data_IF_840752957243
#
_entry.id   IF_840752957243
#
_cell.length_a   1.000
_cell.length_b   1.000
_cell.length_c   1.000
_cell.angle_alpha   90.00
_cell.angle_beta   90.00
_cell.angle_gamma   90.00
#
_symmetry.space_group_name_H-M   'P 1'
#
loop_
_entity.id
_entity.type
_entity.pdbx_description
1 polymer ?
#
# COMPACT_ATOMS: atom_id res chain seq x y z
N UNK A 1 -19.05 -31.70 -23.93
CA UNK A 1 -17.73 -31.77 -23.08
C UNK A 1 -18.41 -31.81 -21.71
N UNK A 2 -17.88 -32.51 -20.50
CA UNK A 2 -18.11 -32.47 -18.85
C UNK A 2 -17.94 -31.48 -18.68
N UNK A 3 -19.14 -30.57 -17.74
CA UNK A 3 -18.34 -29.48 -16.87
C UNK A 3 -16.93 -30.18 -15.99
N UNK A 4 -16.57 -29.11 -16.44
CA UNK A 4 -14.91 -28.60 -15.70
C UNK A 4 -14.49 -27.77 -14.14
N UNK A 5 -14.61 -28.35 -13.54
CA UNK A 5 -14.15 -26.66 -12.55
C UNK A 5 -13.18 -26.92 -11.81
N UNK A 6 -12.18 -25.92 -11.75
CA UNK A 6 -10.70 -25.68 -11.44
C UNK A 6 -10.40 -25.04 -10.12
N UNK A 7 -9.65 -24.85 -8.97
CA UNK A 7 -9.55 -24.10 -8.66
C UNK A 7 -8.30 -23.64 -7.92
N UNK A 8 -7.15 -22.66 -8.00
CA UNK A 8 -6.31 -21.92 -7.85
C UNK A 8 -6.49 -21.05 -6.96
N UNK A 9 -5.07 -21.16 -5.79
CA UNK A 9 -5.31 -20.23 -5.16
C UNK A 9 -4.10 -19.98 -4.23
N UNK A 10 -3.49 -19.14 -3.62
CA UNK A 10 -2.26 -18.40 -2.09
C UNK A 10 -2.56 -17.81 -1.55
N UNK A 11 -2.18 -18.05 -0.19
CA UNK A 11 -2.10 -16.63 0.79
C UNK A 11 -0.45 -17.03 1.00
N UNK A 12 -0.20 -15.34 1.64
CA UNK A 12 0.91 -15.40 2.06
C UNK A 12 0.97 -13.82 2.68
N UNK A 13 2.35 -14.09 3.58
CA UNK A 13 3.11 -12.64 4.11
C UNK A 13 4.11 -11.98 3.61
N UNK A 14 4.21 -10.88 3.45
CA UNK A 14 5.24 -10.14 3.13
C UNK A 14 5.33 -9.32 4.10
N UNK A 15 7.33 -9.34 4.31
CA UNK A 15 7.73 -7.92 4.66
C UNK A 15 8.56 -6.74 4.15
N UNK A 16 8.68 -5.46 4.46
CA UNK A 16 9.69 -4.56 4.02
C UNK A 16 10.85 -5.06 3.79
N UNK A 17 12.07 -5.16 3.51
CA UNK A 17 13.29 -4.82 3.03
C UNK A 17 14.08 -3.77 3.71
N UNK A 18 14.40 -3.32 4.60
CA UNK A 18 14.80 -2.34 5.17
C UNK A 18 16.49 -2.34 5.52
N UNK A 19 17.14 -3.64 4.70
CA UNK A 19 18.31 -3.91 5.26
C UNK A 19 19.48 -2.51 4.27
N UNK A 20 20.34 -1.68 5.01
CA UNK A 20 21.08 -0.51 4.79
C UNK A 20 20.36 0.40 5.13
N UNK A 21 19.47 0.77 5.56
CA UNK A 21 19.10 1.88 5.74
C UNK A 21 18.12 1.82 7.42
N UNK A 22 19.42 2.33 8.01
CA UNK A 22 19.42 3.03 9.81
C UNK A 22 19.30 4.20 9.98
N UNK A 23 18.04 4.77 10.32
CA UNK A 23 17.68 6.00 10.68
C UNK A 23 18.43 6.04 11.74
N UNK A 24 18.89 7.72 12.41
CA UNK A 24 19.52 8.16 13.50
C UNK A 24 18.42 7.74 14.75
N UNK A 25 18.92 7.44 15.84
CA UNK A 25 18.71 7.98 17.45
C UNK A 25 18.44 9.58 17.24
N UNK A 26 17.43 9.45 18.31
CA UNK A 26 17.23 11.00 18.81
C UNK A 26 18.42 11.71 19.52
N UNK A 27 19.96 10.85 20.06
CA UNK A 27 20.92 11.28 20.24
C UNK A 27 21.65 11.78 19.23
N UNK A 28 22.00 10.84 17.86
CA UNK A 28 22.43 11.09 17.18
C UNK A 28 21.66 12.33 16.49
N UNK A 29 20.61 12.32 16.11
CA UNK A 29 20.08 13.52 15.67
C UNK A 29 20.40 15.09 16.36
N UNK A 30 19.92 15.24 17.55
CA UNK A 30 20.33 16.10 18.27
C UNK A 30 22.40 16.32 18.25
N UNK A 31 23.00 15.40 18.02
CA UNK A 31 24.26 15.92 17.73
C UNK A 31 24.67 16.22 16.34
N UNK A 32 24.06 15.44 15.44
CA UNK A 32 24.40 15.74 14.10
C UNK A 32 23.61 17.12 13.55
N UNK A 33 22.59 17.62 13.93
CA UNK A 33 22.24 19.00 13.61
C UNK A 33 22.84 19.92 14.24
N UNK A 34 23.31 19.99 15.71
CA UNK A 34 24.24 21.40 16.25
C UNK A 34 25.38 21.05 15.77
N UNK A 35 26.39 19.32 15.34
CA UNK A 35 26.97 20.00 14.29
C UNK A 35 27.06 20.85 13.13
N UNK A 36 25.79 20.68 12.34
CA UNK A 36 25.60 21.46 10.88
C UNK A 36 25.71 22.87 12.09
N UNK A 37 25.25 23.49 12.65
CA UNK A 37 24.64 24.75 13.07
C UNK A 37 25.82 25.07 13.06
N UNK A 38 26.86 24.79 14.05
CA UNK A 38 28.08 25.18 14.40
C UNK A 38 29.13 25.09 12.76
N UNK A 39 29.06 24.22 12.70
CA UNK A 39 29.68 24.15 11.50
C UNK A 39 29.35 25.65 10.15
N UNK A 40 28.10 25.92 10.31
CA UNK A 40 27.44 26.83 9.58
C UNK A 40 27.96 28.31 10.32
N UNK A 41 28.51 28.50 11.17
CA UNK A 41 28.42 29.74 12.14
C UNK A 41 27.60 30.17 12.65
N UNK A 42 26.42 29.11 13.14
CA UNK A 42 25.41 29.66 13.51
C UNK A 42 24.95 28.95 15.10
N UNK A 43 24.21 29.08 16.19
CA UNK A 43 23.93 28.86 17.17
C UNK A 43 23.10 27.62 17.26
N UNK A 44 24.20 26.33 18.12
CA UNK A 44 23.33 25.22 18.34
C UNK A 44 21.97 25.13 18.76
N UNK A 45 21.27 24.31 19.00
CA UNK A 45 19.96 24.30 19.74
C UNK A 45 20.41 23.48 21.07
N UNK A 46 19.88 24.39 22.11
CA UNK A 46 19.57 23.98 23.65
C UNK A 46 18.54 22.80 23.71
N UNK A 47 18.61 21.68 22.92
CA UNK A 47 17.95 20.87 22.90
C UNK A 47 17.47 20.41 24.76
N UNK A 48 17.73 20.62 25.85
CA UNK A 48 17.50 20.70 27.28
C UNK A 48 16.27 21.96 27.21
N UNK A 49 16.34 22.71 26.89
CA UNK A 49 15.18 23.91 26.80
C UNK A 49 14.08 23.76 25.69
N UNK A 50 14.71 23.05 24.72
CA UNK A 50 13.48 22.64 23.57
C UNK A 50 12.66 21.77 24.15
N UNK A 51 13.07 20.55 24.44
CA UNK A 51 12.39 19.23 24.84
C UNK A 51 12.86 18.71 26.23
N UNK A 52 11.88 19.42 27.02
CA UNK A 52 12.60 19.45 28.56
C UNK A 52 12.03 17.91 29.39
N UNK A 53 11.26 17.11 28.70
CA UNK A 53 10.68 16.31 29.27
C UNK A 53 11.03 14.92 28.52
N UNK A 54 11.86 14.75 27.97
CA UNK A 54 12.54 14.24 27.27
C UNK A 54 13.94 13.80 26.73
N UNK A 55 15.03 15.14 26.94
CA UNK A 55 16.29 15.37 27.09
C UNK A 55 16.90 14.16 27.76
N UNK A 56 16.35 14.28 29.30
CA UNK A 56 17.35 13.36 30.00
C UNK A 56 17.03 11.91 29.63
N UNK A 57 16.14 11.29 28.77
CA UNK A 57 15.80 9.96 28.79
C UNK A 57 16.68 9.86 27.61
N UNK A 58 16.47 11.04 26.65
CA UNK A 58 17.79 10.60 25.15
C UNK A 58 19.52 10.25 26.02
N UNK A 59 19.41 11.45 26.36
CA UNK A 59 20.82 11.62 27.31
C UNK A 59 21.07 10.19 27.82
N UNK A 60 20.73 9.98 28.57
CA UNK A 60 20.96 8.61 29.32
C UNK A 60 20.56 7.64 28.84
N UNK A 61 20.03 7.06 27.48
CA UNK A 61 19.97 6.30 26.39
C UNK A 61 18.48 5.72 27.26
N UNK A 62 17.80 6.02 28.13
CA UNK A 62 16.64 4.99 28.37
C UNK A 62 15.97 5.41 27.16
N UNK A 63 15.70 6.63 26.21
CA UNK A 63 14.47 6.56 25.35
C UNK A 63 15.88 7.01 24.21
N UNK A 64 15.21 5.82 23.28
CA UNK A 64 16.22 6.29 22.04
C UNK A 64 15.49 6.89 20.94
N UNK A 65 14.44 7.66 20.98
CA UNK A 65 13.47 8.19 20.30
C UNK A 65 12.84 7.61 18.92
N UNK A 66 12.03 8.12 18.57
CA UNK A 66 11.18 7.16 17.55
C UNK A 66 11.74 7.18 16.58
N UNK A 67 11.87 5.80 15.98
CA UNK A 67 12.22 5.32 14.89
C UNK A 67 11.31 4.72 13.50
N UNK A 68 10.57 6.19 12.93
CA UNK A 68 9.54 6.52 12.55
C UNK A 68 9.40 5.33 11.54
N UNK A 69 9.97 4.82 10.74
CA UNK A 69 10.26 3.43 9.40
C UNK A 69 9.68 2.32 10.31
N UNK A 70 10.07 2.02 11.54
CA UNK A 70 9.40 0.69 12.23
C UNK A 70 8.39 1.10 13.07
N UNK A 71 7.73 2.27 13.03
CA UNK A 71 6.54 2.33 13.17
C UNK A 71 5.57 2.48 12.70
N UNK A 72 5.63 3.15 11.14
CA UNK A 72 4.95 2.73 9.69
C UNK A 72 5.19 1.58 9.70
N UNK A 73 5.69 0.34 9.88
CA UNK A 73 5.75 -0.71 9.23
C UNK A 73 5.07 -1.45 9.48
N UNK A 74 4.14 -1.94 8.74
CA UNK A 74 3.16 -3.51 8.30
C UNK A 74 3.69 -4.84 8.27
N UNK A 75 4.25 -5.51 9.49
CA UNK A 75 4.64 -6.64 9.75
C UNK A 75 3.23 -7.70 8.80
N UNK A 76 4.14 -8.80 8.34
CA UNK A 76 3.96 -10.05 8.00
C UNK A 76 2.07 -9.13 7.21
N UNK A 77 2.14 -8.53 6.46
CA UNK A 77 1.10 -8.02 5.38
C UNK A 77 0.95 -8.89 4.73
N UNK A 78 -0.74 -8.87 4.55
CA UNK A 78 -1.16 -10.18 3.39
C UNK A 78 -1.18 -9.99 2.31
N UNK A 79 -1.20 -10.85 1.60
CA UNK A 79 -1.03 -11.02 -0.08
C UNK A 79 -1.87 -12.41 -0.40
N UNK A 80 -3.11 -12.47 -1.34
CA UNK A 80 -3.52 -13.57 -1.16
C UNK A 80 -4.26 -13.18 -2.90
N UNK A 81 -4.20 -14.64 -3.70
CA UNK A 81 -4.57 -14.93 -5.34
C UNK A 81 -5.68 -15.80 -4.99
N UNK A 82 -6.74 -16.03 -5.52
CA UNK A 82 -7.54 -16.66 -5.84
C UNK A 82 -8.64 -16.57 -7.05
N UNK A 83 -8.68 -17.76 -7.71
CA UNK A 83 -9.48 -18.12 -8.94
C UNK A 83 -10.02 -19.30 -9.40
N UNK A 84 -11.36 -18.86 -9.91
CA UNK A 84 -12.08 -20.23 -9.83
C UNK A 84 -12.24 -20.56 -11.56
N UNK A 85 -11.94 -21.21 -12.38
CA UNK A 85 -12.31 -21.49 -13.43
C UNK A 85 -13.23 -22.30 -13.86
N UNK A 86 -13.74 -22.04 -14.55
CA UNK A 86 -15.27 -23.53 -15.16
C UNK A 86 -15.41 -23.39 -16.33
N UNK A 87 -15.19 -24.66 -16.63
CA UNK A 87 -15.36 -24.96 -18.72
C UNK A 87 -16.02 -25.89 -18.78
N UNK A 88 -16.92 -26.01 -20.38
CA UNK A 88 -17.90 -27.23 -20.28
C UNK A 88 -18.26 -26.62 -22.01
N UNK A 89 -18.97 -27.31 -22.38
CA UNK A 89 -19.56 -27.30 -23.86
C UNK A 89 -20.40 -28.42 -24.06
N UNK A 90 -21.12 -28.28 -25.61
CA UNK A 90 -21.38 -29.09 -26.12
C UNK A 90 -20.97 -30.00 -27.97
N UNK A 91 -21.81 -30.40 -28.47
CA UNK A 91 -21.24 -30.37 -30.04
C UNK A 91 -21.63 -28.76 -30.79
N UNK A 92 -21.91 -28.17 -30.24
CA UNK A 92 -22.78 -26.58 -30.72
C UNK A 92 -21.70 -25.77 -30.09
N UNK A 93 -21.52 -25.79 -28.64
CA UNK A 93 -21.15 -24.78 -27.52
C UNK A 93 -19.90 -24.99 -26.97
N UNK A 94 -19.17 -24.22 -26.78
CA UNK A 94 -18.05 -23.89 -25.73
C UNK A 94 -18.09 -23.08 -25.29
N UNK A 95 -17.64 -22.95 -23.59
CA UNK A 95 -17.52 -21.55 -23.05
C UNK A 95 -16.55 -22.07 -21.89
N UNK A 96 -16.00 -20.94 -21.63
CA UNK A 96 -14.96 -20.93 -20.19
C UNK A 96 -15.25 -19.44 -19.30
N UNK A 97 -15.62 -19.69 -17.97
CA UNK A 97 -15.39 -18.59 -17.43
C UNK A 97 -14.79 -18.67 -16.36
N UNK A 98 -14.15 -17.69 -15.67
CA UNK A 98 -13.19 -17.60 -15.23
C UNK A 98 -13.59 -16.57 -14.03
N UNK A 99 -13.46 -16.66 -12.58
CA UNK A 99 -13.78 -15.88 -11.68
C UNK A 99 -11.96 -15.48 -11.06
N UNK A 100 -11.20 -14.07 -10.62
CA UNK A 100 -10.61 -13.93 -9.61
C UNK A 100 -10.95 -12.86 -8.57
N UNK A 101 -9.75 -13.10 -7.75
CA UNK A 101 -10.06 -12.02 -6.77
C UNK A 101 -8.07 -12.50 -6.09
N UNK A 102 -7.61 -10.72 -6.47
CA UNK A 102 -6.15 -11.14 -5.79
C UNK A 102 -6.30 -9.57 -4.76
N UNK A 103 -5.70 -9.81 -3.78
CA UNK A 103 -5.80 -8.66 -2.27
C UNK A 103 -4.13 -8.81 -1.94
N UNK A 104 -3.74 -7.45 -1.62
CA UNK A 104 -2.46 -7.43 -0.71
C UNK A 104 -2.51 -6.25 -0.08
N UNK A 105 -2.26 -6.17 1.02
CA UNK A 105 -1.69 -4.46 2.11
C UNK A 105 -0.36 -4.58 1.48
N UNK A 106 -0.13 -3.29 1.56
CA UNK A 106 1.16 -2.78 2.18
C UNK A 106 1.92 -2.94 2.92
N UNK A 107 3.32 -3.26 2.98
CA UNK A 107 4.46 -3.30 3.93
C UNK A 107 4.76 -1.88 5.01
N UNK A 108 4.51 -0.87 4.52
CA UNK A 108 4.41 0.43 5.05
C UNK A 108 3.27 1.20 5.19
N UNK A 109 3.18 2.05 5.88
CA UNK A 109 2.08 3.00 6.21
C UNK A 109 1.04 2.63 7.02
N UNK A 110 1.53 1.89 7.92
CA UNK A 110 1.04 1.70 9.10
C UNK A 110 0.70 2.72 10.29
N UNK A 111 -0.43 3.42 10.98
CA UNK A 111 -1.76 2.37 10.95
C UNK A 111 -2.44 2.59 10.11
N UNK A 112 -2.40 3.40 9.15
CA UNK A 112 -3.66 3.59 7.37
C UNK A 112 -3.67 2.07 7.22
N UNK A 113 -2.54 1.51 6.96
CA UNK A 113 -2.49 0.07 6.04
C UNK A 113 -3.15 0.19 4.42
N UNK A 114 -2.24 0.53 3.35
CA UNK A 114 -2.81 1.00 2.18
C UNK A 114 -2.76 -0.43 1.66
N UNK A 115 -3.75 -0.57 1.00
CA UNK A 115 -4.31 -2.09 0.34
C UNK A 115 -4.07 -2.19 -1.18
N UNK A 116 -4.23 -3.04 -2.10
CA UNK A 116 -4.71 -2.58 -3.27
C UNK A 116 -5.63 -4.08 -3.44
N UNK A 117 -6.92 -4.02 -4.31
CA UNK A 117 -7.61 -5.34 -4.27
C UNK A 117 -8.35 -4.95 -6.06
N UNK A 118 -8.31 -6.41 -6.89
CA UNK A 118 -8.59 -6.64 -7.50
C UNK A 118 -9.39 -7.53 -8.31
N UNK A 119 -10.55 -7.68 -8.53
CA UNK A 119 -11.65 -8.66 -8.97
C UNK A 119 -11.35 -8.62 -10.45
N UNK A 120 -11.59 -10.02 -11.03
CA UNK A 120 -11.17 -10.11 -12.37
C UNK A 120 -12.17 -11.35 -13.07
N UNK A 121 -13.47 -10.99 -13.77
CA UNK A 121 -14.48 -12.02 -14.23
C UNK A 121 -13.83 -11.84 -15.88
N UNK A 122 -13.49 -13.01 -16.52
CA UNK A 122 -13.48 -13.72 -18.01
C UNK A 122 -14.39 -14.33 -18.56
N UNK A 123 -14.85 -14.34 -19.30
CA UNK A 123 -15.75 -14.91 -20.14
C UNK A 123 -15.68 -15.70 -21.54
N UNK A 124 -15.53 -16.35 -22.23
CA UNK A 124 -15.00 -16.78 -23.50
C UNK A 124 -16.37 -17.61 -23.58
N UNK A 125 -16.90 -18.14 -24.95
CA UNK A 125 -17.64 -18.64 -25.30
C UNK A 125 -17.31 -18.86 -27.63
N UNK A 126 -17.44 -19.64 -27.22
CA UNK A 126 -18.59 -20.34 -29.36
C UNK A 126 -19.53 -21.19 -28.97
N UNK A 127 -20.68 -20.62 -30.43
CA UNK A 127 -21.66 -21.31 -30.33
C UNK A 127 -21.28 -21.24 -32.43
N UNK A 128 -21.67 -22.54 -32.60
CA UNK A 128 -21.61 -23.34 -33.94
C UNK A 128 -23.08 -22.61 -34.06
N UNK A 129 -23.42 -21.52 -35.00
CA UNK A 129 -24.21 -21.31 -35.50
C UNK A 129 -25.09 -22.16 -36.62
N UNK A 130 -24.24 -22.38 -37.77
CA UNK A 130 -24.10 -23.26 -38.65
C UNK A 130 -23.30 -24.58 -38.99
N UNK A 131 -24.16 -26.02 -38.80
CA UNK A 131 -23.06 -27.16 -39.17
C UNK A 131 -23.60 -27.63 -40.34
N UNK A 132 -22.58 -28.20 -41.22
CA UNK A 132 -22.95 -28.90 -42.48
C UNK A 132 -21.94 -29.93 -42.92
N UNK A 133 -22.41 -31.12 -42.80
CA UNK A 133 -21.47 -32.65 -43.13
C UNK A 133 -20.89 -32.90 -41.92
N UNK A 134 -21.28 -32.78 -40.60
CA UNK A 134 -20.39 -32.67 -39.49
C UNK A 134 -19.67 -31.42 -39.09
N UNK A 135 -19.17 -30.81 -39.93
CA UNK A 135 -17.95 -29.36 -40.14
C UNK A 135 -19.09 -28.00 -39.63
N UNK A 136 -18.45 -27.34 -38.79
CA UNK A 136 -18.66 -25.91 -38.51
C UNK A 136 -18.50 -24.85 -39.53
N UNK A 137 -19.78 -24.49 -40.30
CA UNK A 137 -20.12 -23.26 -41.39
C UNK A 137 -19.54 -21.65 -40.85
N UNK A 138 -20.57 -21.48 -39.97
CA UNK A 138 -21.07 -20.52 -39.29
C UNK A 138 -21.14 -20.62 -37.68
N UNK A 139 -19.84 -19.67 -37.01
CA UNK A 139 -19.33 -20.08 -35.60
C UNK A 139 -19.34 -18.51 -35.34
N UNK A 140 -19.90 -18.33 -34.32
CA UNK A 140 -20.35 -16.41 -33.83
C UNK A 140 -19.19 -17.25 -31.71
N UNK A 141 -18.59 -16.12 -31.42
CA UNK A 141 -17.85 -16.02 -30.68
C UNK A 141 -17.42 -14.62 -29.79
N UNK A 142 -17.37 -14.65 -28.57
CA UNK A 142 -16.97 -13.56 -27.47
C UNK A 142 -16.18 -13.93 -26.97
N UNK A 143 -15.17 -12.56 -26.21
CA UNK A 143 -14.00 -12.78 -25.50
C UNK A 143 -14.21 -11.67 -24.84
N UNK A 144 -15.09 -11.64 -23.16
CA UNK A 144 -15.25 -10.52 -22.30
C UNK A 144 -14.01 -10.41 -20.87
N UNK A 145 -13.70 -9.62 -20.70
CA UNK A 145 -12.53 -9.37 -19.47
C UNK A 145 -13.23 -8.22 -18.82
N UNK A 146 -13.95 -8.08 -17.71
CA UNK A 146 -14.26 -6.94 -16.89
C UNK A 146 -13.24 -7.54 -15.59
N UNK A 147 -12.31 -6.08 -15.13
CA UNK A 147 -11.42 -5.73 -14.12
C UNK A 147 -12.41 -4.51 -13.23
N UNK A 148 -12.47 -4.68 -11.91
CA UNK A 148 -12.66 -4.11 -10.91
C UNK A 148 -11.56 -4.04 -9.97
N UNK A 149 -11.09 -2.81 -9.70
CA UNK A 149 -10.01 -2.49 -9.21
C UNK A 149 -10.11 -1.17 -7.77
N UNK A 150 -9.35 -1.76 -6.50
CA UNK A 150 -9.36 -0.49 -5.60
C UNK A 150 -8.08 -0.48 -4.78
N UNK A 151 -7.44 0.83 -4.74
CA UNK A 151 -6.35 1.11 -4.18
C UNK A 151 -6.56 1.81 -3.40
N UNK A 152 -6.21 2.18 -1.91
CA UNK A 152 -5.80 2.96 -0.87
C UNK A 152 -4.16 2.69 -0.86
N UNK A 153 -3.45 4.08 -1.00
CA UNK A 153 -1.56 3.99 -0.64
C UNK A 153 -1.45 5.23 0.19
N UNK A 154 -0.44 5.20 0.72
CA UNK A 154 0.59 6.50 0.65
C UNK A 154 0.89 7.32 -0.55
N UNK A 155 0.50 8.90 0.13
CA UNK A 155 1.12 9.68 -0.45
C UNK A 155 3.06 9.50 -1.30
N UNK A 156 2.78 9.36 -2.39
CA UNK A 156 4.79 9.18 -2.90
C UNK A 156 4.56 9.92 -3.96
N UNK A 157 3.77 11.59 -4.09
CA UNK A 157 4.15 11.72 -5.85
C UNK A 157 5.00 12.42 -5.63
N UNK A 158 5.60 13.37 -5.36
CA UNK A 158 6.93 13.48 -5.03
C UNK A 158 7.80 14.27 -4.52
N UNK A 159 8.84 14.99 -4.26
CA UNK A 159 9.37 14.83 -3.59
C UNK A 159 8.91 15.77 -2.06
N UNK A 160 7.99 16.61 -2.44
CA UNK A 160 7.19 16.93 -1.14
C UNK A 160 6.38 16.93 -0.30
N UNK A 161 5.56 16.06 -0.88
CA UNK A 161 4.07 15.20 -1.05
C UNK A 161 4.53 13.40 -0.91
N UNK A 162 5.55 13.00 -0.38
CA UNK A 162 5.94 11.70 0.23
C UNK A 162 6.51 11.26 1.14
N UNK A 163 5.28 10.16 2.23
CA UNK A 163 5.37 9.69 2.92
C UNK A 163 6.37 9.40 3.47
N UNK A 164 6.93 8.23 2.37
CA UNK A 164 8.26 7.33 2.94
C UNK A 164 9.50 8.24 2.95
N UNK A 165 9.22 9.43 2.45
CA UNK A 165 10.79 10.60 3.03
C UNK A 165 10.42 11.04 4.13
N UNK A 166 8.73 11.33 4.54
CA UNK A 166 8.65 11.99 5.48
C UNK A 166 9.16 11.21 6.92
N UNK A 167 9.01 9.86 6.60
CA UNK A 167 9.49 8.70 7.92
C UNK A 167 10.77 8.67 7.83
N UNK A 168 11.85 9.23 6.77
CA UNK A 168 13.07 9.01 6.72
C UNK A 168 14.02 10.03 7.35
N UNK A 169 12.86 11.56 7.33
CA UNK A 169 13.07 12.98 7.85
C UNK A 169 12.45 13.72 9.17
N UNK A 170 11.39 13.09 9.47
CA UNK A 170 11.05 13.48 10.84
C UNK A 170 11.86 12.96 11.55
N UNK A 171 12.22 14.12 12.60
CA UNK A 171 13.18 14.56 13.74
C UNK A 171 12.41 12.48 14.95
N UNK A 172 13.67 12.17 15.10
CA UNK A 172 13.44 10.85 15.84
C UNK A 172 13.23 11.13 17.74
N UNK A 173 13.20 12.60 18.05
CA UNK A 173 13.04 13.22 19.30
C UNK A 173 11.44 13.33 19.15
N UNK A 174 10.89 13.27 18.48
CA UNK A 174 9.39 13.41 18.39
C UNK A 174 8.92 11.44 18.73
N UNK A 175 7.91 11.71 20.10
CA UNK A 175 7.27 10.67 20.43
C UNK A 175 6.48 10.15 19.05
N UNK A 176 5.96 8.76 18.69
CA UNK A 176 4.73 8.69 18.03
C UNK A 176 3.65 8.90 18.22
N UNK A 177 3.10 8.78 19.62
CA UNK A 177 1.83 8.45 20.60
C UNK A 177 2.31 9.23 21.60
N UNK A 178 0.84 10.17 22.41
CA UNK A 178 1.23 10.42 23.59
C UNK A 178 0.77 9.13 24.61
N UNK A 179 0.27 9.57 25.63
CA UNK A 179 0.46 8.98 27.03
C UNK A 179 -1.04 8.18 27.26
N UNK A 180 -2.01 8.86 25.70
CA UNK A 180 -3.43 8.69 26.18
C UNK A 180 -3.37 7.23 25.12
N UNK A 181 -2.70 7.11 23.55
CA UNK A 181 -2.05 6.47 22.97
C UNK A 181 -2.65 6.77 21.67
N UNK A 182 -2.77 7.99 21.25
CA UNK A 182 -3.54 8.73 20.50
C UNK A 182 -1.68 9.45 20.15
N UNK A 183 -1.94 9.84 18.25
CA UNK A 183 -0.78 10.29 17.78
C UNK A 183 -0.44 11.78 18.61
N UNK A 184 1.28 11.96 18.53
CA UNK A 184 1.40 12.81 19.31
C UNK A 184 1.67 14.15 18.37
N UNK A 185 0.94 15.20 18.79
CA UNK A 185 0.37 16.24 17.86
C UNK A 185 1.14 17.47 18.73
N UNK A 186 1.14 19.00 18.02
CA UNK A 186 1.90 20.31 18.21
C UNK A 186 0.91 20.31 19.81
N UNK A 187 -0.74 20.46 20.14
CA UNK A 187 -1.44 20.51 21.24
C UNK A 187 -0.37 19.43 22.28
N UNK A 188 0.25 18.47 22.50
CA UNK A 188 0.92 17.95 23.52
C UNK A 188 2.47 18.19 23.91
N UNK A 189 2.90 18.90 22.58
CA UNK A 189 4.35 19.77 22.92
C UNK A 189 3.96 20.79 23.50
N UNK A 190 2.70 21.35 23.57
CA UNK A 190 2.71 22.86 23.88
C UNK A 190 2.48 22.16 25.82
N UNK A 191 1.12 21.15 25.93
CA UNK A 191 1.71 21.23 27.15
C UNK A 191 2.74 20.42 27.75
N UNK A 192 3.95 20.17 27.56
CA UNK A 192 4.56 19.37 27.39
C UNK A 192 5.84 20.48 27.55
N UNK A 193 5.98 22.11 27.61
CA UNK A 193 6.22 22.94 27.19
C UNK A 193 7.92 23.10 26.24
N UNK A 194 7.29 22.19 25.17
CA UNK A 194 8.66 22.13 24.13
C UNK A 194 8.90 23.73 23.09
N UNK A 195 9.46 24.29 23.37
CA UNK A 195 10.35 25.63 22.66
C UNK A 195 10.10 25.11 20.51
N UNK A 196 9.16 24.26 20.64
CA UNK A 196 9.61 23.86 18.60
C UNK A 196 8.55 25.28 17.75
N UNK A 197 8.42 25.46 16.64
CA UNK A 197 7.29 26.19 16.17
C UNK A 197 6.75 24.73 15.64
N UNK A 198 5.59 25.14 14.70
CA UNK A 198 4.34 24.72 14.25
C UNK A 198 4.79 23.15 13.30
N UNK A 199 6.27 23.45 12.70
CA UNK A 199 6.54 22.77 11.29
C UNK A 199 7.02 21.60 11.30
N UNK A 200 7.03 20.75 13.00
CA UNK A 200 6.91 20.01 12.97
C UNK A 200 5.52 18.62 13.25
N UNK A 201 5.39 17.54 12.19
CA UNK A 201 4.04 16.91 11.86
C UNK A 201 4.57 15.40 12.40
N UNK A 202 3.47 14.79 12.96
CA UNK A 202 3.82 13.51 13.06
C UNK A 202 3.29 12.39 11.90
N UNK A 203 4.53 11.51 11.02
CA UNK A 203 4.46 11.43 9.95
C UNK A 203 3.50 10.26 9.85
N UNK A 204 3.43 9.67 11.10
CA UNK A 204 2.12 8.90 10.90
C UNK A 204 0.83 9.14 11.26
N UNK A 205 0.56 10.28 11.70
CA UNK A 205 -0.92 10.86 11.90
C UNK A 205 -1.78 11.20 10.51
N UNK A 206 -0.37 12.49 9.24
CA UNK A 206 -0.89 12.72 8.11
C UNK A 206 -1.00 11.93 7.46
N UNK A 207 -0.03 10.27 7.49
CA UNK A 207 -0.52 9.23 6.71
C UNK A 207 -1.74 8.51 6.75
N UNK A 208 -2.41 8.63 8.44
CA UNK A 208 -3.57 8.06 8.86
C UNK A 208 -4.62 8.81 8.04
N UNK A 209 -4.45 9.78 8.74
CA UNK A 209 -6.04 11.04 8.19
C UNK A 209 -5.94 11.83 6.64
N UNK A 210 -4.89 11.36 5.92
CA UNK A 210 -5.18 11.35 4.43
C UNK A 210 -5.62 10.03 3.35
N UNK A 211 -5.50 8.77 4.59
CA UNK A 211 -5.56 7.51 3.93
C UNK A 211 -6.65 7.25 2.86
N UNK A 212 -8.08 7.91 4.23
CA UNK A 212 -8.99 8.15 3.72
C UNK A 212 -9.32 8.50 2.40
N UNK A 213 -8.79 9.70 1.95
CA UNK A 213 -8.55 10.64 0.88
C UNK A 213 -7.97 9.87 -0.56
N UNK A 214 -7.33 9.09 -0.06
CA UNK A 214 -6.43 8.65 -1.29
C UNK A 214 -6.73 6.86 -1.70
N UNK A 215 -7.60 7.15 -2.23
CA UNK A 215 -8.60 5.58 -2.80
C UNK A 215 -8.71 5.98 -4.03
N UNK A 216 -8.09 4.81 -4.78
CA UNK A 216 -8.26 5.39 -6.25
C UNK A 216 -9.47 3.72 -6.71
N UNK A 217 -10.42 3.95 -6.98
CA UNK A 217 -11.35 3.15 -7.56
C UNK A 217 -11.36 3.10 -9.32
N UNK A 218 -10.82 1.56 -10.03
CA UNK A 218 -10.83 1.11 -11.15
C UNK A 218 -11.75 0.46 -12.04
N UNK A 219 -12.19 0.63 -13.13
CA UNK A 219 -13.36 -0.04 -14.01
C UNK A 219 -13.07 -0.56 -15.09
N UNK A 220 -12.81 -1.47 -15.56
CA UNK A 220 -12.19 -1.74 -16.97
C UNK A 220 -12.77 -3.04 -17.45
N UNK A 221 -13.48 -2.88 -18.81
CA UNK A 221 -14.29 -3.91 -19.40
C UNK A 221 -13.60 -4.09 -21.06
N UNK A 222 -12.92 -5.16 -21.27
CA UNK A 222 -12.37 -5.82 -22.72
C UNK A 222 -13.50 -6.67 -22.97
N UNK A 223 -13.95 -6.21 -24.59
CA UNK A 223 -14.68 -7.33 -25.46
C UNK A 223 -14.11 -7.37 -26.73
N UNK A 224 -14.51 -8.52 -27.66
CA UNK A 224 -14.86 -8.66 -28.87
C UNK A 224 -15.70 -9.63 -28.94
N UNK A 225 -16.49 -9.35 -30.32
CA UNK A 225 -17.24 -10.64 -30.59
C UNK A 225 -16.27 -10.73 -32.10
N UNK A 226 -16.55 -11.72 -32.40
CA UNK A 226 -16.20 -12.40 -33.94
C UNK A 226 -17.27 -13.61 -34.21
N UNK A 227 -17.32 -13.03 -35.79
CA UNK A 227 -18.23 -13.86 -36.69
C UNK A 227 -17.11 -15.12 -37.55
N UNK A 228 -16.88 -15.97 -37.56
CA UNK A 228 -15.76 -17.13 -38.22
C UNK A 228 -17.16 -17.92 -39.40
N UNK A 229 -16.64 -17.66 -40.98
CA UNK A 229 -17.70 -17.90 -41.87
C UNK A 229 -16.68 -19.16 -42.35
N UNK A 230 -16.69 -20.34 -42.69
CA UNK A 230 -15.74 -21.36 -43.31
C UNK A 230 -16.52 -21.55 -44.38
N UNK A 231 -15.47 -21.71 -45.66
CA UNK A 231 -16.36 -22.08 -47.15
C UNK A 231 -16.36 -23.33 -46.74
N UNK A 232 -17.74 -24.11 -47.59
CA UNK A 232 -17.97 -25.76 -47.80
C UNK A 232 -17.43 -25.84 -48.59
#
# INVERSE_FOLDING_TARGET
SKLSVTYDGYYGVQNPNTNGVTPLDAKQYMEIINKSYETAGQTPYDFKTLIPNHYDDIMSGKWKGTNWLKEATNKNAPIQNHSVNMTGGSDKSRFSLGFSYFGQEGTLGYPAVPNYERYTVRMNSDYSVLKKNGRDVIVFGENITATLTSKSGIAIGNNYYNSIRDLLVAPPILPAYNKAGEFYEYADMQEEGWDFNQDYANPLAETYYDHGNNRTKGHRVHGNFYLQIMPI
#
